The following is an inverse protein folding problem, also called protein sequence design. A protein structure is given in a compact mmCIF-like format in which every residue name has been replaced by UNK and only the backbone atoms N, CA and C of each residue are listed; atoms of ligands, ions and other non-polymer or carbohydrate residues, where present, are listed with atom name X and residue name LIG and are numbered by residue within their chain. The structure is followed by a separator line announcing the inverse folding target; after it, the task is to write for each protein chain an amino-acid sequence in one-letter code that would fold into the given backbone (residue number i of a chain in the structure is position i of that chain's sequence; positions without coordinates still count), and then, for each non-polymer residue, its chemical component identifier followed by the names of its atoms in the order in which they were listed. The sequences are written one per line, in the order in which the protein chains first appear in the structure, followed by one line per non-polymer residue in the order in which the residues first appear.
data_IF_638819303405
#
_entry.id   IF_638819303405
#
_cell.length_a   1.000
_cell.length_b   1.000
_cell.length_c   1.000
_cell.angle_alpha   90.00
_cell.angle_beta   90.00
_cell.angle_gamma   90.00
#
_symmetry.space_group_name_H-M   'P 1'
#
loop_
_entity.id
_entity.type
_entity.pdbx_description
1 polymer ?
#
# COMPACT_ATOMS: atom_id res chain seq x y z
N UNK A 1 63.02 18.47 47.11
CA UNK A 1 61.02 18.52 47.12
C UNK A 1 60.81 17.57 45.77
N UNK A 2 60.94 16.61 45.60
CA UNK A 2 60.07 15.79 44.64
C UNK A 2 58.60 15.97 44.25
N UNK A 3 57.87 16.58 43.41
CA UNK A 3 56.64 16.68 43.21
C UNK A 3 55.98 15.33 42.77
N UNK A 4 55.12 14.39 43.34
CA UNK A 4 54.44 13.37 42.33
C UNK A 4 53.34 13.68 41.77
N UNK A 5 53.44 13.50 40.13
CA UNK A 5 51.89 13.48 39.62
C UNK A 5 51.40 12.08 39.45
N UNK A 6 50.25 12.62 39.89
CA UNK A 6 49.61 11.07 39.90
C UNK A 6 48.75 11.22 38.49
N UNK A 7 48.86 10.41 37.61
CA UNK A 7 47.94 10.70 36.54
C UNK A 7 46.34 9.70 36.84
N UNK A 8 45.27 10.49 36.99
CA UNK A 8 43.98 9.88 37.17
C UNK A 8 43.67 9.28 35.34
N UNK A 9 43.82 8.00 34.88
CA UNK A 9 43.39 6.98 33.79
C UNK A 9 41.74 6.94 34.34
N UNK A 10 40.92 7.52 33.45
CA UNK A 10 39.82 7.36 33.07
C UNK A 10 39.07 6.32 32.04
N UNK A 11 38.53 5.04 32.75
CA UNK A 11 38.18 3.87 32.26
C UNK A 11 37.02 4.47 31.85
N UNK A 12 36.64 4.56 30.46
CA UNK A 12 35.58 5.26 29.82
C UNK A 12 34.68 3.84 29.86
N UNK A 13 33.45 3.05 30.76
CA UNK A 13 32.86 1.99 30.39
C UNK A 13 31.77 2.62 29.25
N UNK A 14 32.01 2.11 28.01
CA UNK A 14 31.36 1.83 26.68
C UNK A 14 29.99 0.63 27.01
N UNK A 15 29.09 1.44 27.57
CA UNK A 15 27.53 0.69 27.95
C UNK A 15 27.04 0.48 26.00
N UNK A 16 27.40 -0.62 25.61
CA UNK A 16 27.20 -1.33 24.57
C UNK A 16 25.25 -1.68 24.78
N UNK A 17 24.40 -0.15 24.49
CA UNK A 17 23.02 -0.92 23.94
C UNK A 17 23.20 -2.02 23.44
N UNK A 18 22.86 -3.12 23.68
CA UNK A 18 22.86 -3.74 22.69
C UNK A 18 21.37 -3.57 22.56
N UNK A 19 20.66 -3.24 21.15
CA UNK A 19 19.27 -3.29 20.53
C UNK A 19 18.59 -5.04 20.58
N UNK A 20 17.80 -5.56 21.05
CA UNK A 20 17.27 -6.71 21.29
C UNK A 20 17.12 -6.86 19.41
N UNK A 21 17.94 -7.35 19.13
CA UNK A 21 18.79 -8.73 17.52
C UNK A 21 17.26 -8.92 17.89
N UNK A 22 16.05 -8.56 16.73
CA UNK A 22 14.41 -9.34 16.19
C UNK A 22 15.28 -10.62 15.32
N UNK A 23 16.19 -11.78 15.55
CA UNK A 23 16.41 -12.61 15.08
C UNK A 23 15.53 -13.61 15.24
N UNK A 24 15.65 -14.29 13.78
CA UNK A 24 14.27 -15.59 13.88
C UNK A 24 15.07 -16.85 14.39
N UNK A 25 13.80 -17.60 15.60
CA UNK A 25 14.26 -18.56 16.26
C UNK A 25 13.41 -20.09 15.57
N UNK A 26 14.61 -20.78 15.58
CA UNK A 26 13.60 -22.22 14.74
C UNK A 26 13.06 -22.44 16.18
N UNK A 27 11.84 -22.62 15.32
CA UNK A 27 10.46 -23.47 16.15
C UNK A 27 9.73 -22.35 16.60
N UNK A 28 9.94 -21.20 16.28
CA UNK A 28 8.91 -20.26 16.50
C UNK A 28 8.65 -19.25 15.19
N UNK A 29 7.34 -18.79 15.19
CA UNK A 29 7.60 -17.46 14.14
C UNK A 29 7.53 -16.14 14.63
N UNK A 30 8.37 -15.53 13.88
CA UNK A 30 8.01 -14.16 13.59
C UNK A 30 7.25 -13.28 12.55
N UNK A 31 6.17 -12.69 12.62
CA UNK A 31 5.52 -11.96 11.41
C UNK A 31 6.10 -10.63 11.59
N UNK A 32 5.88 -9.90 10.74
CA UNK A 32 6.39 -8.45 10.43
C UNK A 32 4.63 -7.88 9.06
N UNK A 33 4.11 -7.24 9.84
CA UNK A 33 2.71 -6.48 9.17
C UNK A 33 2.47 -4.98 9.65
N UNK A 34 2.01 -3.55 9.11
CA UNK A 34 1.84 -3.00 9.34
C UNK A 34 0.85 -2.80 10.06
N UNK A 35 0.49 -1.96 11.17
CA UNK A 35 -0.45 -1.84 12.45
C UNK A 35 -1.52 -1.39 11.59
N UNK A 36 -1.57 -0.79 10.31
CA UNK A 36 -2.79 -0.21 9.98
C UNK A 36 -4.03 -1.65 9.22
N UNK A 37 -2.69 -2.99 8.76
CA UNK A 37 -3.36 -3.77 8.53
C UNK A 37 -3.91 -5.10 9.16
N UNK A 38 -4.79 -5.16 10.92
CA UNK A 38 -5.10 -5.93 10.96
C UNK A 38 -4.04 -6.99 12.14
N UNK A 39 -3.04 -6.16 12.50
CA UNK A 39 -2.02 -6.13 13.53
C UNK A 39 -2.53 -7.23 14.57
N UNK A 40 -3.76 -6.23 14.93
CA UNK A 40 -4.41 -7.53 16.33
C UNK A 40 -5.09 -8.28 16.08
N UNK A 41 -5.95 -8.64 14.88
CA UNK A 41 -6.34 -9.50 14.33
C UNK A 41 -5.32 -10.99 13.72
N UNK A 42 -4.51 -10.61 13.68
CA UNK A 42 -3.17 -11.31 12.83
C UNK A 42 -2.79 -12.09 14.19
N UNK A 43 -2.38 -10.88 15.22
CA UNK A 43 -2.00 -11.88 16.23
C UNK A 43 -2.67 -13.13 17.20
N UNK A 44 -3.89 -12.58 16.94
CA UNK A 44 -5.13 -13.19 17.62
C UNK A 44 -5.18 -14.96 17.08
N UNK A 45 -4.94 -14.86 15.48
CA UNK A 45 -5.01 -15.89 14.93
C UNK A 45 -3.45 -16.26 15.40
N UNK A 46 -2.39 -16.16 15.24
CA UNK A 46 -1.15 -16.31 15.88
C UNK A 46 -1.78 -17.01 16.98
N UNK A 47 -1.96 -16.46 18.35
CA UNK A 47 -2.22 -17.52 19.68
C UNK A 47 -2.90 -18.52 19.42
N UNK A 48 -4.35 -18.38 18.00
CA UNK A 48 -4.93 -19.87 18.04
C UNK A 48 -3.64 -21.13 17.20
N UNK A 49 -2.95 -20.75 16.27
CA UNK A 49 -2.45 -21.53 15.99
C UNK A 49 -0.94 -22.21 17.50
N UNK A 50 -0.69 -20.84 18.61
CA UNK A 50 0.13 -21.32 19.23
C UNK A 50 -0.70 -22.10 20.70
N UNK A 51 -1.79 -22.02 20.74
CA UNK A 51 -2.80 -22.90 21.69
C UNK A 51 -2.82 -24.73 20.98
N UNK A 52 -3.04 -24.49 19.95
CA UNK A 52 -3.14 -25.65 19.08
C UNK A 52 -1.95 -26.37 18.89
N UNK A 53 -0.77 -26.16 18.02
CA UNK A 53 0.26 -26.57 17.80
C UNK A 53 1.39 -26.59 19.02
N UNK A 54 1.72 -25.24 19.91
CA UNK A 54 2.33 -25.33 20.56
C UNK A 54 3.80 -24.67 20.60
N UNK A 55 3.32 -24.14 18.88
CA UNK A 55 4.42 -23.52 18.09
C UNK A 55 4.46 -21.70 18.68
N UNK A 56 4.88 -21.04 19.51
CA UNK A 56 5.00 -19.78 19.62
C UNK A 56 4.67 -18.82 18.39
N UNK A 57 4.32 -17.92 17.97
CA UNK A 57 3.91 -16.74 17.00
C UNK A 57 4.26 -15.78 17.53
N UNK A 58 4.83 -14.72 17.01
CA UNK A 58 5.47 -13.29 17.26
C UNK A 58 4.77 -12.48 16.35
N UNK A 59 3.67 -11.72 16.61
CA UNK A 59 3.20 -10.51 15.33
C UNK A 59 3.78 -9.12 15.99
N UNK A 60 4.57 -8.58 14.76
CA UNK A 60 5.54 -7.07 15.00
C UNK A 60 5.28 -5.94 13.92
N UNK A 61 5.22 -4.86 14.03
CA UNK A 61 4.95 -3.66 13.48
C UNK A 61 6.39 -3.26 12.96
N UNK A 62 7.03 -3.28 12.77
CA UNK A 62 8.45 -2.56 13.09
C UNK A 62 8.22 -0.94 12.04
N UNK A 63 8.44 -0.10 12.47
CA UNK A 63 8.68 1.44 11.67
C UNK A 63 9.50 1.02 10.09
N UNK A 64 8.58 1.70 9.00
CA UNK A 64 9.41 2.07 7.56
C UNK A 64 9.54 0.07 7.69
N UNK A 65 8.50 -0.71 7.76
CA UNK A 65 8.56 -2.30 7.63
C UNK A 65 9.62 -2.28 6.29
N UNK A 66 9.17 -2.34 5.23
CA UNK A 66 9.37 -2.50 3.68
C UNK A 66 10.50 -2.25 3.34
N UNK A 67 11.42 -1.21 3.66
CA UNK A 67 12.98 -0.73 3.80
C UNK A 67 13.48 -1.36 5.05
N UNK A 68 13.36 -2.07 6.18
CA UNK A 68 13.95 -2.49 7.38
C UNK A 68 13.94 -3.85 7.06
N UNK A 69 12.89 -4.82 6.39
CA UNK A 69 12.93 -6.16 6.05
C UNK A 69 13.94 -6.11 4.94
N UNK A 70 14.66 -5.40 4.04
CA UNK A 70 15.52 -5.06 2.72
C UNK A 70 16.23 -5.03 3.15
N UNK A 71 17.14 -4.32 4.13
CA UNK A 71 18.35 -4.27 5.55
C UNK A 71 18.50 -5.41 5.70
N UNK A 72 17.10 -6.24 6.33
CA UNK A 72 18.13 -7.09 7.45
C UNK A 72 17.71 -8.52 7.09
N UNK A 73 16.72 -8.48 6.17
CA UNK A 73 15.91 -10.22 5.80
C UNK A 73 17.62 -11.25 4.82
N UNK A 74 18.66 -10.74 4.60
CA UNK A 74 19.86 -11.60 4.17
C UNK A 74 20.43 -11.87 5.16
N UNK A 75 20.37 -11.34 6.48
CA UNK A 75 21.30 -11.44 7.56
C UNK A 75 20.41 -12.74 8.93
N UNK A 76 18.93 -12.99 8.10
CA UNK A 76 18.44 -13.42 9.37
C UNK A 76 18.08 -12.77 10.50
N UNK A 77 17.92 -11.40 10.34
CA UNK A 77 17.87 -10.81 11.73
C UNK A 77 16.64 -9.71 11.76
N UNK A 78 15.42 -10.47 10.16
CA UNK A 78 14.34 -10.17 9.54
C UNK A 78 13.13 -10.96 10.22
N UNK A 79 12.03 -11.19 9.85
CA UNK A 79 11.01 -12.40 10.06
C UNK A 79 11.21 -13.03 9.20
N UNK A 80 10.19 -14.65 9.46
CA UNK A 80 10.13 -15.65 9.06
C UNK A 80 8.81 -15.05 7.75
N UNK A 81 8.11 -14.49 8.44
CA UNK A 81 7.14 -14.05 7.54
C UNK A 81 6.88 -12.22 7.35
N UNK A 82 6.56 -11.96 6.15
CA UNK A 82 6.61 -10.02 5.74
C UNK A 82 5.11 -10.15 4.80
N UNK A 83 4.44 -9.34 5.52
CA UNK A 83 3.40 -9.06 5.00
C UNK A 83 3.37 -7.41 4.57
N UNK A 84 3.11 -7.40 2.94
CA UNK A 84 3.23 -5.99 2.32
C UNK A 84 2.64 -6.05 1.22
N UNK A 85 2.44 -4.68 0.31
CA UNK A 85 1.79 -4.86 -1.28
C UNK A 85 2.92 -5.67 -1.97
N UNK A 86 2.36 -6.25 -2.70
CA UNK A 86 3.57 -7.27 -3.85
C UNK A 86 4.07 -6.34 -4.50
N UNK A 87 3.93 -5.18 -4.78
CA UNK A 87 5.10 -4.00 -5.97
C UNK A 87 6.36 -4.55 -5.21
N UNK A 88 6.82 -4.50 -3.89
CA UNK A 88 7.73 -4.90 -3.32
C UNK A 88 8.20 -6.16 -3.59
N UNK A 89 7.70 -7.59 -3.93
CA UNK A 89 7.49 -8.70 -3.81
C UNK A 89 8.83 -8.93 -4.60
N UNK A 90 8.78 -8.27 -6.13
CA UNK A 90 9.60 -8.57 -7.22
C UNK A 90 10.92 -7.94 -6.78
N UNK A 91 11.25 -6.72 -6.40
CA UNK A 91 12.57 -6.44 -6.03
C UNK A 91 13.14 -7.25 -4.52
N UNK A 92 12.03 -7.85 -3.84
CA UNK A 92 12.85 -8.53 -2.75
C UNK A 92 13.22 -9.99 -3.14
N UNK A 93 12.65 -10.50 -4.03
CA UNK A 93 12.96 -11.55 -4.89
C UNK A 93 14.08 -11.54 -5.74
N UNK A 94 14.06 -10.56 -6.50
CA UNK A 94 15.04 -10.33 -7.06
C UNK A 94 16.38 -10.32 -5.98
N UNK A 95 16.73 -9.73 -5.24
CA UNK A 95 17.76 -9.92 -3.99
C UNK A 95 17.87 -10.87 -3.18
N UNK A 96 17.00 -12.00 -3.68
CA UNK A 96 16.90 -13.23 -3.40
C UNK A 96 16.36 -13.51 -1.50
N UNK A 97 15.88 -12.40 -1.35
CA UNK A 97 14.98 -12.26 -0.14
C UNK A 97 13.72 -13.31 0.36
N UNK A 98 13.53 -13.12 -0.70
CA UNK A 98 12.02 -14.42 -0.46
C UNK A 98 12.09 -15.26 -1.09
N UNK A 99 11.53 -16.56 -0.53
CA UNK A 99 11.35 -17.80 -1.21
C UNK A 99 10.49 -18.11 -1.98
N UNK A 100 10.81 -18.62 -3.03
CA UNK A 100 9.44 -19.71 -4.16
C UNK A 100 8.80 -20.30 -2.88
N UNK A 101 7.42 -20.22 -3.45
CA UNK A 101 6.26 -20.68 -2.42
C UNK A 101 5.69 -22.06 -3.74
N UNK A 102 5.14 -23.11 -2.87
CA UNK A 102 4.80 -23.49 -3.88
C UNK A 102 3.53 -24.73 -2.96
N UNK A 103 2.22 -23.57 -2.89
CA UNK A 103 1.01 -23.94 -3.02
C UNK A 103 0.22 -25.52 -3.70
N UNK A 104 -0.35 -26.08 -3.17
CA UNK A 104 -1.28 -26.94 -4.45
C UNK A 104 -1.86 -26.38 -4.85
N UNK A 105 -2.79 -26.85 -6.02
CA UNK A 105 -3.73 -26.34 -7.25
C UNK A 105 -4.52 -26.36 -6.33
N UNK A 106 -5.03 -27.21 -5.06
CA UNK A 106 -6.37 -27.09 -4.80
C UNK A 106 -6.23 -25.93 -3.81
N UNK A 107 -5.27 -25.71 -3.12
CA UNK A 107 -4.99 -24.22 -2.29
C UNK A 107 -5.10 -23.09 -3.61
N UNK A 108 -4.74 -23.03 -4.55
CA UNK A 108 -5.00 -21.85 -5.35
C UNK A 108 -6.29 -21.84 -6.01
N UNK A 109 -6.96 -22.88 -5.91
CA UNK A 109 -8.28 -22.65 -6.35
C UNK A 109 -9.31 -21.92 -5.41
N UNK A 110 -8.59 -21.70 -4.12
CA UNK A 110 -9.34 -21.20 -2.89
C UNK A 110 -9.45 -19.95 -3.11
N UNK A 111 -8.48 -19.12 -3.61
CA UNK A 111 -8.17 -18.17 -3.76
C UNK A 111 -8.92 -16.97 -5.22
N UNK A 112 -9.09 -15.98 -5.29
CA UNK A 112 -9.51 -15.31 -6.80
C UNK A 112 -7.95 -15.54 -7.64
N UNK A 113 -8.55 -16.00 -8.90
CA UNK A 113 -7.65 -16.23 -9.75
C UNK A 113 -6.39 -15.63 -10.20
N UNK A 114 -6.84 -14.22 -10.42
CA UNK A 114 -5.84 -12.92 -11.02
C UNK A 114 -4.90 -12.83 -9.74
N UNK A 115 -5.31 -12.70 -8.69
CA UNK A 115 -4.17 -12.39 -7.51
C UNK A 115 -2.83 -13.12 -7.30
N UNK A 116 -3.25 -14.19 -8.18
CA UNK A 116 -1.59 -14.83 -8.13
C UNK A 116 -0.63 -14.20 -8.93
N UNK A 117 -1.38 -13.53 -10.23
CA UNK A 117 -0.28 -12.86 -11.03
C UNK A 117 0.77 -11.81 -10.41
N UNK A 118 -0.04 -11.06 -9.45
CA UNK A 118 0.12 -10.22 -8.51
C UNK A 118 2.12 -10.43 -7.66
N UNK A 119 1.68 -12.10 -7.26
CA UNK A 119 2.71 -12.52 -6.58
C UNK A 119 4.05 -13.59 -7.54
N UNK A 120 3.43 -13.38 -8.82
CA UNK A 120 4.60 -14.23 -9.79
C UNK A 120 5.59 -13.49 -10.26
N UNK A 121 6.60 -13.71 -9.91
CA UNK A 121 8.03 -12.97 -10.26
C UNK A 121 8.30 -14.06 -11.33
N UNK A 122 9.13 -13.98 -12.15
CA UNK A 122 10.02 -14.71 -13.44
C UNK A 122 9.22 -16.30 -13.45
N UNK A 123 8.12 -16.25 -13.66
CA UNK A 123 7.33 -17.97 -13.13
C UNK A 123 7.13 -18.60 -12.13
N UNK A 124 7.37 -17.79 -10.84
CA UNK A 124 7.69 -18.39 -9.47
C UNK A 124 6.58 -17.60 -8.51
N UNK A 125 5.94 -18.53 -8.01
CA UNK A 125 5.44 -17.73 -6.63
C UNK A 125 6.58 -17.55 -5.86
N UNK A 126 6.44 -15.91 -5.22
CA UNK A 126 6.97 -16.09 -4.28
C UNK A 126 6.01 -15.65 -3.01
N UNK A 127 5.18 -15.51 -2.95
CA UNK A 127 3.84 -15.23 -1.35
C UNK A 127 2.62 -15.51 -1.92
N UNK A 128 1.68 -15.44 -1.20
CA UNK A 128 0.77 -15.93 -0.82
C UNK A 128 -0.41 -14.66 -0.89
N UNK A 129 -1.20 -14.33 -1.85
CA UNK A 129 -2.27 -13.36 -2.22
C UNK A 129 -3.16 -13.49 -1.05
N UNK A 130 -2.98 -12.11 -0.16
CA UNK A 130 -4.30 -12.16 0.73
C UNK A 130 -5.57 -11.04 0.66
N UNK A 131 -5.40 -10.16 0.41
CA UNK A 131 -6.17 -9.15 0.19
C UNK A 131 -5.98 -7.92 -1.18
N UNK A 132 -7.15 -7.99 -1.45
CA UNK A 132 -7.18 -6.61 -2.93
C UNK A 132 -7.17 -5.49 -2.74
N UNK A 133 -5.78 -4.69 -2.82
CA UNK A 133 -6.13 -3.06 -1.69
C UNK A 133 -6.23 -2.20 -3.26
N UNK A 134 -7.53 -1.88 -3.48
CA UNK A 134 -7.66 -0.87 -4.44
C UNK A 134 -7.88 0.52 -3.88
N UNK A 135 -7.23 1.90 -3.86
CA UNK A 135 -8.13 2.90 -3.38
C UNK A 135 -9.13 3.32 -4.12
N UNK A 136 -10.08 4.42 -3.27
CA UNK A 136 -11.22 4.71 -4.08
C UNK A 136 -11.50 6.20 -3.64
N UNK A 137 -12.36 6.76 -4.17
CA UNK A 137 -13.13 8.53 -4.01
C UNK A 137 -14.02 8.01 -2.70
N UNK A 138 -13.45 8.50 -1.47
CA UNK A 138 -14.31 8.62 -0.55
C UNK A 138 -14.91 9.97 -0.11
N UNK A 139 -16.42 10.00 0.04
CA UNK A 139 -17.19 11.42 -0.18
C UNK A 139 -17.67 11.02 0.87
N UNK A 140 -18.10 12.42 1.75
CA UNK A 140 -18.52 12.37 2.60
C UNK A 140 -20.39 12.93 2.56
N UNK A 141 -21.31 12.25 2.71
CA UNK A 141 -22.48 11.71 2.34
C UNK A 141 -23.46 13.70 2.96
N UNK A 142 -23.15 13.80 3.95
CA UNK A 142 -23.87 15.05 4.90
C UNK A 142 -23.15 16.49 4.13
N UNK A 143 -22.33 16.19 3.03
CA UNK A 143 -21.68 17.41 2.33
C UNK A 143 -21.78 17.02 1.16
N UNK A 144 -22.07 16.31 0.34
CA UNK A 144 -21.71 15.93 -1.02
C UNK A 144 -22.99 14.58 -0.94
N UNK A 145 -23.75 14.72 -1.41
CA UNK A 145 -24.86 13.63 -1.08
C UNK A 145 -24.51 12.57 -2.49
N UNK A 146 -23.74 12.92 -3.16
CA UNK A 146 -23.52 12.09 -4.74
C UNK A 146 -22.39 12.63 -4.76
N UNK A 147 -21.13 11.35 -5.39
CA UNK A 147 -20.14 11.74 -5.75
C UNK A 147 -19.94 12.21 -7.12
N UNK A 148 -18.64 13.02 -7.49
CA UNK A 148 -19.00 13.47 -8.95
C UNK A 148 -18.92 12.09 -9.57
N UNK A 149 -18.90 12.23 -11.48
CA UNK A 149 -18.90 11.19 -11.87
C UNK A 149 -17.19 11.66 -13.16
N UNK A 150 -17.41 12.99 -12.94
CA UNK A 150 -15.92 13.45 -13.97
C UNK A 150 -15.39 14.33 -13.02
N UNK A 151 -13.88 14.59 -12.94
CA UNK A 151 -13.16 15.16 -12.37
C UNK A 151 -13.13 16.79 -12.29
N UNK A 152 -13.83 17.15 -13.81
CA UNK A 152 -13.67 18.35 -13.77
C UNK A 152 -15.32 19.08 -13.40
N UNK A 153 -15.78 18.11 -12.82
CA UNK A 153 -17.26 19.25 -11.38
C UNK A 153 -16.28 19.52 -10.53
N UNK A 154 -15.13 19.41 -10.39
CA UNK A 154 -14.09 19.87 -8.57
C UNK A 154 -15.20 21.26 -8.75
N UNK A 155 -14.28 22.12 -9.40
CA UNK A 155 -14.75 23.60 -9.99
C UNK A 155 -16.54 23.50 -9.09
N UNK A 156 -16.84 23.22 -9.69
CA UNK A 156 -18.80 23.56 -9.43
C UNK A 156 -19.02 23.54 -7.95
N UNK A 157 -18.49 22.23 -7.57
CA UNK A 157 -18.56 21.95 -5.79
C UNK A 157 -17.76 22.61 -4.93
N UNK A 158 -16.42 22.60 -5.41
CA UNK A 158 -15.71 23.66 -4.48
C UNK A 158 -16.55 25.37 -4.40
N UNK A 159 -17.63 25.83 -4.96
CA UNK A 159 -18.13 27.04 -5.13
C UNK A 159 -18.97 26.50 -3.37
N UNK A 160 -20.21 25.48 -3.91
CA UNK A 160 -20.62 24.51 -2.64
C UNK A 160 -19.93 24.60 -1.60
N UNK A 161 -18.97 23.63 -1.32
CA UNK A 161 -18.42 23.53 -0.23
C UNK A 161 -17.39 24.91 0.53
N UNK A 162 -17.09 26.23 -0.39
CA UNK A 162 -16.47 27.32 0.16
C UNK A 162 -17.66 28.45 0.68
N UNK A 163 -18.82 28.03 0.24
CA UNK A 163 -19.87 28.81 1.05
C UNK A 163 -20.30 28.16 2.30
N UNK A 164 -19.81 26.49 2.42
CA UNK A 164 -19.98 26.14 3.69
C UNK A 164 -19.02 26.01 4.79
N UNK A 165 -17.83 26.96 3.84
CA UNK A 165 -16.49 27.26 4.88
C UNK A 165 -15.44 25.54 5.26
N UNK A 166 -15.98 24.84 4.02
CA UNK A 166 -15.93 23.41 3.68
C UNK A 166 -14.30 23.32 2.96
N UNK A 167 -13.49 22.17 2.61
CA UNK A 167 -13.25 22.12 1.92
C UNK A 167 -13.30 21.02 0.61
N UNK A 168 -12.94 20.99 -0.51
CA UNK A 168 -13.43 20.10 -1.63
C UNK A 168 -13.41 18.57 -1.38
N UNK A 169 -12.01 18.58 -1.31
CA UNK A 169 -11.33 17.43 -1.62
C UNK A 169 -9.32 17.57 -0.93
N UNK A 170 -9.53 16.62 -0.24
CA UNK A 170 -7.72 16.37 -0.06
C UNK A 170 -7.35 15.43 0.24
N UNK A 171 -6.27 15.00 0.10
CA UNK A 171 -5.28 13.41 -0.02
C UNK A 171 -3.71 14.39 -0.30
N UNK A 172 -2.81 12.77 -0.22
CA UNK A 172 -1.60 13.49 0.00
C UNK A 172 -0.86 13.70 -1.70
N UNK A 173 -1.02 14.62 -2.31
CA UNK A 173 -1.40 14.45 -3.99
C UNK A 173 -0.03 14.38 -4.42
N UNK A 174 1.00 14.68 -3.23
CA UNK A 174 2.77 14.02 -3.88
C UNK A 174 2.71 12.62 -3.77
N UNK A 175 1.91 12.23 -2.95
CA UNK A 175 2.29 10.57 -3.27
C UNK A 175 1.75 10.02 -4.54
N UNK A 176 2.53 9.35 -5.46
CA UNK A 176 2.15 9.31 -6.79
C UNK A 176 0.83 7.99 -6.86
N UNK A 177 1.03 6.98 -5.50
CA UNK A 177 -0.16 5.94 -5.40
C UNK A 177 -1.29 6.86 -5.31
N UNK A 178 -1.72 7.67 -4.18
CA UNK A 178 -3.02 8.28 -4.34
C UNK A 178 -3.21 8.73 -5.43
N UNK A 179 -2.07 9.37 -5.96
CA UNK A 179 -2.71 10.48 -7.52
C UNK A 179 -2.65 9.94 -8.53
N UNK A 180 -2.25 8.46 -9.10
CA UNK A 180 -2.10 7.88 -9.89
C UNK A 180 -3.83 7.87 -10.79
N UNK A 181 -4.69 7.49 -9.66
CA UNK A 181 -6.07 7.40 -10.90
C UNK A 181 -6.35 8.87 -11.64
N UNK A 182 -5.41 10.21 -11.15
CA UNK A 182 -5.97 10.93 -12.26
C UNK A 182 -5.10 11.84 -13.30
N UNK A 183 -3.62 11.03 -13.22
CA UNK A 183 -2.53 11.02 -13.94
C UNK A 183 -2.80 10.12 -14.52
N UNK A 184 -3.00 9.16 -14.49
CA UNK A 184 -2.93 7.75 -14.88
C UNK A 184 -4.23 7.67 -16.61
N UNK A 185 -5.29 8.69 -16.56
CA UNK A 185 -6.19 8.51 -16.97
C UNK A 185 -6.07 8.65 -18.12
N UNK A 186 -6.28 7.32 -19.39
CA UNK A 186 -6.13 6.98 -20.53
C UNK A 186 -4.32 6.86 -20.83
N UNK A 187 -3.39 6.58 -19.82
CA UNK A 187 -2.44 6.49 -19.76
C UNK A 187 -1.71 5.03 -18.77
N UNK A 188 -0.71 4.48 -18.81
CA UNK A 188 -0.16 3.34 -17.84
C UNK A 188 1.06 3.33 -17.26
N UNK A 189 1.43 2.77 -16.16
CA UNK A 189 2.81 3.00 -15.53
C UNK A 189 3.71 2.02 -16.82
N UNK A 190 3.68 0.65 -16.35
CA UNK A 190 4.39 0.12 -17.37
C UNK A 190 3.71 -0.63 -18.38
N UNK A 191 4.00 -0.93 -19.59
CA UNK A 191 3.39 -1.65 -20.53
C UNK A 191 3.31 -2.88 -20.36
N UNK A 192 1.86 -3.44 -20.15
CA UNK A 192 1.90 -5.09 -19.82
C UNK A 192 2.17 -5.71 -20.93
N UNK A 193 2.47 -6.83 -21.02
CA UNK A 193 3.14 -8.15 -21.79
C UNK A 193 2.12 -9.28 -21.47
N UNK A 194 2.30 -9.97 -22.30
CA UNK A 194 1.72 -11.52 -22.11
C UNK A 194 2.52 -12.52 -20.83
N UNK A 195 3.58 -12.23 -20.72
CA UNK A 195 4.69 -12.48 -19.82
C UNK A 195 5.00 -11.39 -18.53
N UNK A 196 4.17 -10.31 -18.18
CA UNK A 196 4.22 -9.27 -17.43
C UNK A 196 4.79 -8.27 -17.51
N UNK A 197 5.68 -6.94 -17.38
CA UNK A 197 5.46 -6.12 -17.90
C UNK A 197 7.04 -5.20 -18.66
N UNK A 198 6.93 -4.62 -19.78
CA UNK A 198 7.81 -4.13 -20.01
C UNK A 198 8.95 -3.12 -19.73
N UNK A 199 9.70 -2.89 -19.14
CA UNK A 199 10.07 -1.94 -18.17
C UNK A 199 11.08 -0.96 -18.84
N UNK A 200 10.73 -1.00 -20.27
CA UNK A 200 11.53 -0.20 -20.99
C UNK A 200 10.31 0.83 -21.68
N UNK A 201 9.13 0.34 -21.89
CA UNK A 201 8.30 1.02 -21.82
C UNK A 201 7.02 1.79 -21.23
N UNK A 202 7.47 3.03 -20.94
CA UNK A 202 6.78 3.69 -19.70
C UNK A 202 5.57 5.03 -20.11
N UNK A 203 4.86 5.04 -19.59
CA UNK A 203 3.71 5.70 -19.53
C UNK A 203 3.59 7.05 -19.38
N UNK A 204 4.36 7.30 -18.34
CA UNK A 204 4.74 8.66 -17.25
C UNK A 204 4.80 9.51 -18.26
N UNK A 205 5.46 9.52 -19.57
CA UNK A 205 5.86 11.36 -19.82
C UNK A 205 4.57 10.72 -21.29
N UNK A 206 3.77 10.34 -21.05
CA UNK A 206 3.13 10.38 -22.73
C UNK A 206 2.15 11.75 -22.56
N UNK A 207 1.32 11.91 -23.88
CA UNK A 207 0.67 13.23 -24.13
C UNK A 207 -0.52 13.06 -23.05
N UNK A 208 -1.16 11.97 -22.71
CA UNK A 208 -2.19 12.10 -21.87
C UNK A 208 -1.33 12.57 -20.34
N UNK A 209 -0.20 11.62 -19.85
CA UNK A 209 0.32 12.02 -18.68
C UNK A 209 -0.09 13.55 -18.59
N UNK A 210 0.49 14.16 -19.87
CA UNK A 210 1.13 15.37 -19.53
C UNK A 210 -0.55 16.26 -19.55
N UNK A 211 -1.06 16.11 -20.30
CA UNK A 211 -2.26 16.94 -20.10
C UNK A 211 -3.25 16.48 -18.82
N UNK A 212 -3.27 15.47 -18.42
CA UNK A 212 -3.77 15.26 -17.15
C UNK A 212 -2.58 15.53 -15.65
N UNK A 213 -1.25 16.00 -15.94
CA UNK A 213 -0.68 16.55 -14.90
C UNK A 213 -0.98 18.47 -15.10
N UNK A 214 -1.66 18.89 -15.75
CA UNK A 214 -1.50 19.69 -16.41
C UNK A 214 -3.01 20.25 -15.70
N UNK A 215 -4.54 18.81 -15.67
CA UNK A 215 -5.50 19.42 -15.01
C UNK A 215 -5.39 19.33 -13.50
N UNK A 216 -4.20 18.84 -13.38
CA UNK A 216 -4.18 18.69 -11.50
C UNK A 216 -3.59 20.35 -11.15
N UNK A 217 -2.98 20.53 -11.75
CA UNK A 217 -1.73 21.87 -11.88
C UNK A 217 -2.85 23.00 -11.91
N UNK A 218 -4.08 22.81 -13.22
CA UNK A 218 -5.18 24.16 -13.13
C UNK A 218 -5.93 23.39 -11.53
N UNK A 219 -6.43 22.48 -10.99
CA UNK A 219 -7.18 22.55 -9.73
C UNK A 219 -6.09 22.96 -8.51
N UNK A 220 -4.93 23.00 -8.56
CA UNK A 220 -3.97 23.68 -7.88
C UNK A 220 -4.08 25.14 -7.48
N UNK A 221 -4.35 25.86 -8.72
CA UNK A 221 -4.10 27.33 -9.16
C UNK A 221 -5.23 27.66 -8.91
N UNK A 222 -6.91 27.24 -8.78
CA UNK A 222 -7.65 27.17 -8.04
C UNK A 222 -8.04 27.00 -6.47
N UNK A 223 -7.06 26.55 -6.02
CA UNK A 223 -7.18 26.31 -4.63
C UNK A 223 -8.15 24.77 -4.82
N UNK A 224 -8.39 23.99 -5.21
CA UNK A 224 -9.33 22.72 -5.24
C UNK A 224 -8.31 22.14 -4.53
N UNK A 225 -6.90 21.59 -4.81
CA UNK A 225 -6.12 20.88 -4.55
C UNK A 225 -4.80 21.41 -3.77
N UNK A 226 -4.74 20.98 -2.75
CA UNK A 226 -3.63 22.13 -2.14
C UNK A 226 -2.23 20.69 -1.94
N UNK A 227 -1.08 21.39 -2.84
CA UNK A 227 -0.18 20.29 -2.63
C UNK A 227 1.05 20.33 -1.02
N UNK A 228 0.51 21.08 -0.07
CA UNK A 228 1.02 21.28 1.36
C UNK A 228 0.08 20.17 2.25
N UNK A 229 -0.77 19.57 1.53
CA UNK A 229 -1.57 18.19 2.71
C UNK A 229 -0.94 16.85 2.53
N UNK A 230 -0.11 16.46 3.34
CA UNK A 230 0.21 14.91 3.70
C UNK A 230 -1.15 14.04 4.49
N UNK A 231 -0.63 12.52 4.20
CA UNK A 231 -1.68 11.82 4.39
C UNK A 231 -2.74 12.06 5.69
N UNK A 232 -1.90 12.59 6.87
CA UNK A 232 -2.25 12.55 8.31
C UNK A 232 -3.31 13.38 8.22
N UNK A 233 -3.03 14.76 8.00
CA UNK A 233 -3.84 15.77 7.67
C UNK A 233 -4.96 15.71 6.94
N UNK A 234 -5.17 15.09 5.63
CA UNK A 234 -5.91 14.67 4.65
C UNK A 234 -7.27 13.43 5.38
N UNK A 235 -6.54 12.44 6.15
CA UNK A 235 -7.28 11.82 6.55
C UNK A 235 -7.98 12.39 7.82
N UNK A 236 -6.85 13.31 9.00
CA UNK A 236 -7.88 13.40 10.02
C UNK A 236 -9.23 14.76 9.69
N UNK A 237 -8.62 15.54 8.73
CA UNK A 237 -9.72 16.42 8.27
C UNK A 237 -10.94 16.06 7.11
N UNK A 238 -10.85 14.86 7.04
CA UNK A 238 -11.70 14.17 6.16
C UNK A 238 -12.75 13.62 6.86
N UNK A 239 -12.28 13.15 8.34
CA UNK A 239 -12.66 12.23 9.55
C UNK A 239 -13.51 13.31 10.36
N UNK A 240 -13.25 14.67 10.40
CA UNK A 240 -13.63 15.68 11.04
C UNK A 240 -15.02 16.21 10.43
N UNK A 241 -15.33 15.69 9.38
CA UNK A 241 -16.51 15.99 8.42
C UNK A 241 -15.99 17.67 7.67
N UNK A 242 -14.34 18.29 7.89
CA UNK A 242 -14.14 19.43 7.22
C UNK A 242 -14.26 19.22 5.79
N UNK A 243 -13.88 18.35 5.17
CA UNK A 243 -13.62 18.16 4.07
C UNK A 243 -15.05 17.07 3.02
N UNK A 244 -15.03 17.06 1.83
CA UNK A 244 -16.31 16.73 0.91
C UNK A 244 -15.78 15.76 0.66
N UNK A 245 -14.77 15.38 0.33
CA UNK A 245 -13.91 14.53 -0.21
C UNK A 245 -12.69 13.90 0.01
N UNK A 246 -12.37 12.81 -0.04
CA UNK A 246 -10.74 11.99 0.31
C UNK A 246 -10.25 11.06 -1.12
N UNK A 247 -9.12 10.84 -1.20
CA UNK A 247 -8.44 9.32 -1.80
C UNK A 247 -7.84 8.57 -0.80
N UNK A 248 -8.85 7.55 -0.74
CA UNK A 248 -7.68 7.07 0.53
C UNK A 248 -8.19 5.06 0.17
N UNK A 249 -7.68 4.17 0.85
CA UNK A 249 -8.12 2.48 0.93
C UNK A 249 -9.00 1.93 2.21
N UNK A 250 -9.42 0.76 2.00
CA UNK A 250 -10.06 0.31 2.78
C UNK A 250 -9.37 0.29 4.63
N UNK A 251 -8.43 0.32 4.86
CA UNK A 251 -7.01 0.86 5.83
C UNK A 251 -7.82 1.92 6.67
N UNK A 252 -8.36 3.21 5.74
CA UNK A 252 -9.08 4.09 6.44
C UNK A 252 -10.24 3.68 7.10
N UNK A 253 -11.30 3.15 6.51
CA UNK A 253 -12.52 2.61 6.90
C UNK A 253 -12.86 2.66 8.78
N UNK A 254 -12.32 2.28 9.55
CA UNK A 254 -11.92 1.76 10.53
C UNK A 254 -11.95 3.05 11.39
N UNK A 255 -10.84 4.04 10.62
CA UNK A 255 -11.06 5.16 11.82
C UNK A 255 -12.36 6.35 10.87
N UNK A 256 -12.86 6.51 10.30
CA UNK A 256 -13.35 7.07 9.56
C UNK A 256 -14.90 6.79 10.15
N UNK A 257 -15.61 5.13 10.54
CA UNK A 257 -16.27 4.64 11.12
C UNK A 257 -16.36 4.69 12.78
N UNK A 258 -14.92 4.80 13.36
CA UNK A 258 -14.89 5.49 14.81
C UNK A 258 -15.16 6.95 14.82
N UNK A 259 -14.70 7.93 14.00
CA UNK A 259 -15.24 9.08 13.97
C UNK A 259 -16.67 9.33 14.14
N UNK A 260 -17.49 8.21 13.45
CA UNK A 260 -19.16 8.17 13.22
C UNK A 260 -19.42 8.98 11.95
N UNK A 261 -18.53 8.95 11.13
CA UNK A 261 -19.01 9.68 9.87
C UNK A 261 -19.45 8.54 8.80
N UNK A 262 -20.66 9.84 8.16
CA UNK A 262 -21.12 9.44 7.30
C UNK A 262 -20.81 9.58 5.74
N UNK A 263 -19.93 8.27 5.05
CA UNK A 263 -19.27 8.60 4.18
C UNK A 263 -20.11 7.38 3.36
N UNK A 264 -19.71 7.66 1.82
CA UNK A 264 -20.04 6.67 0.95
C UNK A 264 -17.90 6.21 0.32
N UNK A 265 -18.12 5.14 -0.74
CA UNK A 265 -17.17 5.02 -0.81
C UNK A 265 -17.47 4.70 -2.84
N UNK A 266 -17.03 5.24 -3.72
CA UNK A 266 -17.59 5.17 -4.93
C UNK A 266 -15.99 4.82 -5.68
N UNK A 267 -16.72 4.87 -7.31
CA UNK A 267 -15.76 3.90 -8.36
C UNK A 267 -15.08 5.74 -8.55
N UNK A 268 -14.01 5.97 -9.15
CA UNK A 268 -12.83 7.18 -9.56
C UNK A 268 -13.83 7.90 -10.65
N UNK A 269 -14.21 9.12 -10.53
CA UNK A 269 -14.65 9.58 -11.68
C UNK A 269 -13.72 9.97 -13.53
N UNK A 270 -14.16 9.86 -14.32
CA UNK A 270 -13.32 9.82 -15.35
C UNK A 270 -12.59 11.41 -14.93
N UNK A 271 -11.74 11.38 -16.32
CA UNK A 271 -11.09 12.59 -16.67
C UNK A 271 -11.75 12.64 -18.75
N UNK A 272 -12.15 13.56 -18.93
CA UNK A 272 -12.85 13.45 -20.21
C UNK A 272 -13.29 12.48 -19.69
N UNK A 273 -12.99 11.63 -21.42
CA UNK A 273 -13.56 10.20 -21.87
C UNK A 273 -12.97 8.94 -21.00
N UNK A 274 -11.79 9.63 -20.23
CA UNK A 274 -10.31 8.45 -20.23
C UNK A 274 -11.22 7.51 -18.66
N UNK A 275 -11.22 6.57 -18.27
CA UNK A 275 -11.43 6.18 -16.80
C UNK A 275 -10.17 6.57 -16.11
N UNK A 276 -10.51 7.01 -14.94
CA UNK A 276 -9.19 6.84 -13.92
C UNK A 276 -8.87 5.56 -13.34
N UNK A 277 -7.79 5.12 -13.76
CA UNK A 277 -7.25 3.80 -13.37
C UNK A 277 -6.61 3.94 -11.75
N UNK A 278 -7.01 3.52 -11.07
CA UNK A 278 -6.32 3.52 -9.83
C UNK A 278 -5.13 2.42 -9.63
N UNK A 279 -3.74 2.37 -9.06
CA UNK A 279 -2.96 1.30 -8.79
C UNK A 279 -4.08 -0.02 -7.73
N UNK A 280 -4.29 -1.05 -8.37
CA UNK A 280 -4.20 -2.13 -7.48
C UNK A 280 -3.14 -3.25 -6.75
N UNK A 281 -3.08 -2.69 -5.12
CA UNK A 281 -2.45 -3.60 -4.99
C UNK A 281 -2.59 -5.16 -4.33
N UNK A 282 -2.18 -5.55 -3.64
CA UNK A 282 -2.02 -6.82 -3.14
C UNK A 282 -1.43 -7.13 -2.46
N UNK A 283 -1.66 -6.91 -1.04
CA UNK A 283 -1.20 -7.23 0.30
C UNK A 283 -1.03 -8.81 0.45
N UNK A 284 -0.09 -9.03 0.22
CA UNK A 284 0.47 -10.37 0.53
C UNK A 284 1.56 -11.37 1.52
N UNK A 285 1.60 -12.24 1.37
CA UNK A 285 2.39 -13.22 2.90
C UNK A 285 3.95 -13.38 2.34
N UNK A 286 4.63 -12.84 2.20
CA UNK A 286 6.12 -13.62 1.88
C UNK A 286 6.74 -14.51 2.65
N UNK A 287 7.72 -15.17 2.71
CA UNK A 287 8.51 -16.54 3.35
C UNK A 287 9.43 -15.99 3.24
N UNK A 288 10.47 -15.20 4.47
CA UNK A 288 11.92 -14.54 4.34
C UNK A 288 12.71 -16.24 3.63
N UNK A 289 13.54 -16.27 2.83
CA UNK A 289 14.70 -16.97 2.33
C UNK A 289 15.64 -17.57 3.46
N UNK A 290 15.75 -16.80 4.16
CA UNK A 290 17.00 -16.94 5.48
C UNK A 290 15.98 -17.12 6.87
N UNK A 291 14.67 -17.54 6.84
CA UNK A 291 13.76 -18.54 7.66
C UNK A 291 14.56 -19.76 7.76
N UNK A 292 14.77 -20.44 9.06
CA UNK A 292 14.85 -21.73 9.37
C UNK A 292 13.41 -22.53 9.31
N UNK A 293 12.39 -21.65 9.24
CA UNK A 293 11.23 -22.13 9.89
C UNK A 293 9.93 -22.20 8.86
N UNK A 294 10.46 -22.18 7.70
CA UNK A 294 9.79 -22.69 6.30
C UNK A 294 8.43 -23.91 6.05
N UNK A 295 8.62 -24.71 6.62
CA UNK A 295 7.20 -25.42 6.73
C UNK A 295 6.33 -25.07 7.79
N UNK A 296 6.82 -24.70 9.08
CA UNK A 296 5.83 -23.37 9.79
C UNK A 296 5.07 -22.71 9.73
N UNK A 297 6.21 -21.93 8.39
CA UNK A 297 5.31 -20.50 7.73
C UNK A 297 3.77 -21.30 6.88
N UNK A 298 4.61 -22.21 6.09
CA UNK A 298 3.40 -22.63 5.17
C UNK A 298 2.34 -23.26 6.19
N UNK A 299 2.40 -23.69 6.61
CA UNK A 299 1.33 -24.90 7.92
C UNK A 299 0.69 -23.26 8.33
N UNK A 300 1.01 -22.38 8.63
CA UNK A 300 0.45 -20.99 9.95
C UNK A 300 -0.25 -20.10 8.32
N UNK A 301 0.43 -20.13 7.30
CA UNK A 301 -0.35 -19.80 6.33
C UNK A 301 -1.74 -20.18 5.54
N UNK A 302 -1.32 -21.79 5.37
CA UNK A 302 -2.80 -22.41 4.44
C UNK A 302 -3.42 -22.74 5.49
N UNK A 303 -2.88 -22.79 6.43
CA UNK A 303 -4.22 -23.68 7.11
C UNK A 303 -4.84 -22.95 8.38
N UNK A 304 -3.96 -22.03 8.51
CA UNK A 304 -4.56 -21.18 9.77
C UNK A 304 -5.10 -19.52 9.38
N UNK A 305 -4.36 -18.95 8.37
CA UNK A 305 -4.46 -17.63 8.30
C UNK A 305 -5.49 -17.66 7.04
N UNK A 306 -5.83 -18.80 5.85
CA UNK A 306 -6.60 -18.56 4.76
C UNK A 306 -8.05 -19.77 5.11
N UNK A 307 -8.21 -19.40 6.06
CA UNK A 307 -9.65 -19.61 6.52
C UNK A 307 -10.76 -18.24 6.60
N UNK A 308 -12.01 -18.40 6.70
CA UNK A 308 -12.72 -17.58 7.11
C UNK A 308 -12.44 -17.20 8.28
N UNK A 309 -12.23 -18.32 9.40
CA UNK A 309 -12.52 -17.36 10.46
C UNK A 309 -11.32 -16.64 10.83
N UNK A 310 -10.44 -16.62 10.24
CA UNK A 310 -9.07 -16.11 11.00
C UNK A 310 -9.15 -14.57 9.88
N UNK A 311 -9.33 -14.78 8.39
CA UNK A 311 -9.54 -13.43 7.84
C UNK A 311 -10.70 -12.51 8.61
N UNK A 312 -11.65 -13.12 9.18
CA UNK A 312 -13.19 -12.53 9.34
C UNK A 312 -12.31 -11.95 11.21
N UNK A 313 -11.09 -12.58 11.80
CA UNK A 313 -10.47 -12.02 12.89
C UNK A 313 -10.18 -10.47 12.28
N UNK A 314 -9.02 -10.65 11.31
CA UNK A 314 -8.34 -9.61 11.09
C UNK A 314 -9.23 -8.57 10.53
N UNK A 315 -10.40 -9.08 9.81
CA UNK A 315 -11.02 -7.59 8.92
C UNK A 315 -11.91 -7.10 10.13
N UNK A 316 -12.17 -7.38 11.42
CA UNK A 316 -12.85 -6.72 12.69
C UNK A 316 -12.27 -5.87 12.77
N UNK A 317 -10.09 -5.98 12.98
CA UNK A 317 -9.75 -5.43 13.87
C UNK A 317 -9.70 -4.49 12.76
N UNK A 318 -9.28 -4.73 11.46
CA UNK A 318 -8.78 -3.62 10.65
C UNK A 318 -9.13 -3.91 9.31
N UNK A 319 -10.54 -3.19 8.11
CA UNK A 319 -11.29 -3.78 7.22
C UNK A 319 -9.80 -4.21 6.14
N UNK A 320 -10.11 -5.65 5.50
CA UNK A 320 -8.96 -5.56 4.68
C UNK A 320 -9.65 -5.01 2.87
N UNK A 321 -10.75 -4.60 3.10
CA UNK A 321 -11.50 -4.38 1.84
C UNK A 321 -11.37 -5.71 1.59
N UNK A 322 -11.26 -5.96 -0.07
CA UNK A 322 -11.80 -6.87 -0.86
C UNK A 322 -10.67 -7.68 -0.64
N UNK A 323 -10.86 -9.67 0.06
CA UNK A 323 -10.19 -10.37 -0.08
C UNK A 323 -10.07 -11.21 -0.76
N UNK A 324 -8.95 -12.43 -1.19
CA UNK A 324 -8.63 -12.78 -2.13
C UNK A 324 -9.02 -14.71 -1.88
N UNK A 325 -9.40 -15.13 -0.49
CA UNK A 325 -10.08 -16.27 0.05
C UNK A 325 -12.05 -16.25 -0.34
N UNK A 326 -12.04 -16.64 -1.98
CA UNK A 326 -13.64 -16.59 -1.95
C UNK A 326 -14.84 -16.92 -1.32
N UNK A 327 -14.21 -17.72 -0.19
CA UNK A 327 -15.94 -17.91 0.26
C UNK A 327 -16.20 -16.84 1.24
N UNK A 328 -14.65 -16.42 2.16
CA UNK A 328 -14.78 -15.05 3.11
C UNK A 328 -15.20 -13.89 1.90
N UNK A 329 -14.59 -14.03 0.56
CA UNK A 329 -15.26 -12.73 0.04
C UNK A 329 -16.29 -12.55 -0.52
N UNK A 330 -16.93 -13.87 -0.71
CA UNK A 330 -18.43 -14.36 -0.86
C UNK A 330 -19.63 -13.44 0.61
N UNK A 331 -18.91 -13.34 1.34
CA UNK A 331 -19.68 -12.88 2.60
C UNK A 331 -19.67 -11.31 2.77
N UNK A 332 -18.57 -11.07 2.54
CA UNK A 332 -18.21 -8.99 2.09
C UNK A 332 -19.36 -8.43 0.73
N UNK A 333 -19.67 -8.92 0.60
CA UNK A 333 -20.46 -9.03 -1.13
C UNK A 333 -21.51 -7.75 -1.07
N UNK A 334 -22.44 -8.11 -0.29
CA UNK A 334 -23.22 -6.92 0.48
C UNK A 334 -22.92 -5.52 0.70
N UNK A 335 -21.45 -5.21 1.66
CA UNK A 335 -21.01 -4.10 1.80
C UNK A 335 -21.00 -3.28 0.17
N UNK A 336 -21.52 -1.95 0.27
CA UNK A 336 -21.19 -1.73 -0.77
C UNK A 336 -19.92 -0.36 -0.86
N UNK A 337 -19.05 -0.69 -0.04
CA UNK A 337 -17.78 -0.19 0.04
C UNK A 337 -17.28 -1.37 -0.96
N UNK A 338 -16.89 -2.48 -0.64
CA UNK A 338 -16.42 -3.70 -0.82
C UNK A 338 -17.09 -4.13 -2.53
N UNK A 339 -18.23 -3.55 -2.94
CA UNK A 339 -18.26 -3.37 -3.98
C UNK A 339 -17.51 -2.28 -4.47
N UNK A 340 -17.76 -1.00 -4.25
CA UNK A 340 -16.98 0.23 -5.08
C UNK A 340 -15.59 -0.27 -4.99
N UNK A 341 -14.87 -1.12 -4.26
CA UNK A 341 -13.83 -0.88 -4.36
C UNK A 341 -12.98 -2.23 -5.21
N UNK A 342 -14.12 -3.27 -5.55
CA UNK A 342 -13.89 -4.07 -6.25
C UNK A 342 -13.88 -3.80 -8.34
N UNK A 343 -14.81 -2.73 -8.10
CA UNK A 343 -14.76 -2.20 -9.31
C UNK A 343 -13.91 -1.34 -9.47
N UNK A 344 -13.51 -0.60 -8.62
CA UNK A 344 -11.95 0.23 -9.13
C UNK A 344 -10.35 -0.38 -8.82
N UNK A 345 -10.68 -1.87 -8.56
CA UNK A 345 -9.75 -2.96 -9.09
C UNK A 345 -9.79 -3.77 -10.37
N UNK A 346 -11.24 -3.55 -10.43
CA UNK A 346 -11.44 -4.29 -11.80
C UNK A 346 -10.98 -3.42 -13.00
N UNK A 347 -10.93 -2.01 -12.94
CA UNK A 347 -10.84 -1.02 -13.51
C UNK A 347 -9.29 -0.41 -13.63
N UNK A 348 -8.67 -0.90 -12.76
CA UNK A 348 -7.44 -0.54 -12.55
C UNK A 348 -6.52 -1.28 -13.04
N UNK A 349 -5.13 -1.17 -12.21
CA UNK A 349 -4.21 -1.46 -13.21
C UNK A 349 -3.23 -2.40 -12.12
N UNK A 350 -2.80 -3.55 -11.75
CA UNK A 350 -2.20 -3.90 -10.99
C UNK A 350 -0.91 -3.38 -10.96
N UNK A 351 -0.36 -3.28 -9.26
CA UNK A 351 0.74 -2.57 -9.39
C UNK A 351 1.45 -3.73 -10.09
N UNK A 352 2.91 -3.16 -11.02
CA UNK A 352 4.09 -4.15 -11.78
C UNK A 352 5.17 -4.46 -10.41
N UNK A 353 5.38 -5.67 -9.78
CA UNK A 353 5.65 -6.41 -9.05
C UNK A 353 7.41 -6.64 -9.64
N UNK A 354 8.29 -5.46 -10.39
CA UNK A 354 9.78 -5.12 -10.92
C UNK A 354 9.91 -4.24 -10.00
N UNK A 355 11.32 -4.29 -10.29
CA UNK A 355 12.47 -3.42 -9.52
C UNK A 355 12.50 -2.14 -9.71
N UNK A 356 11.87 -1.98 -10.64
CA UNK A 356 11.56 -0.48 -11.57
C UNK A 356 10.69 0.14 -10.52
N UNK A 357 9.85 -0.29 -9.95
CA UNK A 357 8.31 0.71 -9.28
C UNK A 357 9.10 1.14 -8.24
N UNK A 358 10.46 0.69 -7.44
CA UNK A 358 11.06 1.36 -6.35
C UNK A 358 11.29 2.81 -6.81
N UNK A 359 12.05 3.11 -8.25
CA UNK A 359 12.28 4.26 -9.11
C UNK A 359 10.93 4.92 -9.28
N UNK A 360 9.77 4.05 -10.26
CA UNK A 360 8.74 4.82 -10.39
C UNK A 360 8.41 5.47 -9.29
N UNK A 361 7.86 4.87 -7.95
CA UNK A 361 7.11 5.97 -6.92
C UNK A 361 8.33 7.09 -6.75
N UNK A 362 9.42 7.03 -6.76
CA UNK A 362 10.01 8.42 -6.02
C UNK A 362 10.18 9.23 -7.23
N UNK A 363 10.08 9.00 -8.16
CA UNK A 363 10.54 9.81 -9.46
C UNK A 363 9.17 10.24 -9.96
N UNK A 364 7.84 9.83 -9.99
CA UNK A 364 6.53 10.32 -10.30
C UNK A 364 6.02 11.27 -9.09
N UNK A 365 6.36 11.07 -7.96
CA UNK A 365 5.73 11.63 -6.75
C UNK A 365 6.69 13.10 -6.74
N UNK A 366 8.14 12.97 -7.35
CA UNK A 366 8.76 14.05 -7.12
C UNK A 366 8.49 15.13 -8.41
N UNK A 367 8.51 14.50 -9.92
CA UNK A 367 7.75 14.93 -10.59
C UNK A 367 6.44 15.73 -10.68
N UNK A 368 5.67 15.07 -9.69
CA UNK A 368 4.01 15.74 -9.83
C UNK A 368 4.51 16.95 -8.13
N UNK A 369 5.49 16.83 -7.24
CA UNK A 369 5.70 18.10 -6.31
C UNK A 369 6.30 19.24 -7.10
N UNK A 370 6.98 18.79 -7.90
CA UNK A 370 8.06 19.78 -8.58
C UNK A 370 6.95 20.81 -9.53
N UNK A 371 6.00 20.03 -10.60
CA UNK A 371 5.60 20.72 -11.16
C UNK A 371 4.06 21.68 -10.07
N UNK A 372 3.39 20.73 -9.36
CA UNK A 372 2.66 21.46 -8.25
C UNK A 372 3.12 22.68 -7.51
N UNK A 373 4.57 22.88 -7.18
CA UNK A 373 4.80 23.87 -6.48
C UNK A 373 5.85 24.87 -7.38
N UNK A 374 5.63 24.67 -8.67
CA UNK A 374 6.08 25.45 -9.73
C UNK A 374 7.82 25.54 -9.85
N UNK A 375 8.52 24.69 -9.16
CA UNK A 375 9.79 24.26 -9.76
C UNK A 375 10.31 24.12 -11.16
N UNK A 376 9.48 22.71 -11.58
CA UNK A 376 9.88 22.69 -13.35
C UNK A 376 8.27 22.42 -13.74
N UNK A 377 8.91 22.39 -15.61
CA UNK A 377 7.27 22.74 -16.44
C UNK A 377 7.33 21.04 -16.67
N UNK A 378 5.77 21.11 -16.68
CA UNK A 378 5.49 19.65 -16.87
C UNK A 378 6.41 18.47 -18.09
N UNK A 379 6.24 19.13 -18.83
CA UNK A 379 7.65 18.19 -19.86
C UNK A 379 8.78 18.08 -19.52
N UNK A 380 9.71 19.09 -18.45
CA UNK A 380 11.05 18.73 -17.59
C UNK A 380 10.61 18.09 -16.81
N UNK A 381 9.74 17.69 -15.76
CA UNK A 381 9.57 16.99 -14.97
C UNK A 381 9.02 15.91 -15.33
N UNK A 382 8.65 15.10 -15.81
CA UNK A 382 7.91 13.77 -16.43
C UNK A 382 9.26 13.24 -17.61
N UNK A 383 9.59 14.29 -18.49
CA UNK A 383 10.90 13.69 -18.64
C UNK A 383 12.10 13.65 -18.14
N UNK A 384 12.59 14.06 -16.92
CA UNK A 384 13.29 13.87 -15.87
C UNK A 384 12.86 12.28 -15.42
N UNK A 385 11.40 12.74 -14.65
CA UNK A 385 10.90 10.91 -14.25
C UNK A 385 11.04 10.06 -15.14
N UNK A 386 10.70 10.01 -16.31
CA UNK A 386 11.09 9.02 -17.54
C UNK A 386 12.90 8.47 -17.58
N UNK A 387 13.84 9.06 -17.52
CA UNK A 387 15.03 9.13 -17.42
C UNK A 387 15.61 8.35 -16.40
N UNK A 388 15.30 8.52 -14.87
CA UNK A 388 14.86 8.25 -13.98
C UNK A 388 14.86 7.06 -13.44
N UNK A 389 13.75 6.38 -14.14
CA UNK A 389 13.11 5.02 -14.27
C UNK A 389 13.79 3.92 -15.07
N UNK A 390 13.98 4.72 -16.30
CA UNK A 390 14.42 3.76 -17.51
C UNK A 390 16.24 3.67 -17.09
N UNK A 391 16.92 4.24 -16.12
CA UNK A 391 18.00 3.89 -15.67
C UNK A 391 18.29 2.95 -14.66
#
# INVERSE_FOLDING_TARGET
MKKLNTSLSALALATLFTAPAFAVTEGELLIWINSDKGYEGLAEVGRQFEEDTGIKVNVQFPESLESRFQQVAATGDGPDIIFWAHDRFGSYAEAGLLREVKPSKEFQNKLIDFSWDAVNYNGKLIGYPLAIEAISLIYNKDLLPEPPKTWEELPAIQATMRALGKETIMWDVKNAYFTWPIVSAGSYSFKKTNDGYDASDIGINSEKARQNLAFLLDMTNQGIVNPGVDYANAESAFAQGNVAMTINGPWSWGNLDKAGLNYGVAAFPTLGNEKSNPFVGILSAGISSASPNEDLAVEFIENYLFTDGALKTINNDKPLGAVTLKTFQSSLESDARIKSTMINAENGEIMPAIPQMMTYWHSEGAAIENVLNGRQTIQDALATAEKQILR
#
